data_IF_518152216133
#
_entry.id   IF_518152216133
#
_cell.length_a   1.000
_cell.length_b   1.000
_cell.length_c   1.000
_cell.angle_alpha   90.00
_cell.angle_beta   90.00
_cell.angle_gamma   90.00
#
_symmetry.space_group_name_H-M   'P 1'
#
loop_
_entity.id
_entity.type
_entity.pdbx_description
1 polymer ?
#
# COMPACT_ATOMS: atom_id res chain seq x y z
N UNK A 1 28.58 5.68 19.61
CA UNK A 1 28.58 4.49 18.06
C UNK A 1 27.30 4.32 18.03
N UNK A 2 26.93 2.69 18.36
CA UNK A 2 25.74 1.95 18.68
C UNK A 2 24.27 2.90 18.77
N UNK A 3 24.60 3.71 20.19
CA UNK A 3 23.24 4.53 20.61
C UNK A 3 23.40 5.94 19.11
N UNK A 4 24.00 6.18 18.46
CA UNK A 4 23.44 7.53 17.78
C UNK A 4 22.99 6.93 16.50
N UNK A 5 23.33 5.58 15.90
CA UNK A 5 22.97 4.92 14.90
C UNK A 5 22.03 4.30 14.64
N UNK A 6 21.32 4.07 16.26
CA UNK A 6 20.13 3.56 16.85
C UNK A 6 18.73 4.80 16.99
N UNK A 7 19.50 5.91 17.43
CA UNK A 7 18.40 7.61 16.72
C UNK A 7 17.92 7.73 15.75
N UNK A 8 19.27 7.62 14.87
CA UNK A 8 19.11 7.86 13.90
C UNK A 8 18.59 6.71 12.61
N UNK A 9 18.30 5.32 12.94
CA UNK A 9 17.41 4.52 12.22
C UNK A 9 16.04 4.66 12.88
N UNK A 10 15.74 5.28 14.33
CA UNK A 10 14.67 5.41 14.60
C UNK A 10 13.79 6.57 14.15
N UNK A 11 14.53 7.96 13.52
CA UNK A 11 14.29 8.83 13.04
C UNK A 11 13.61 8.55 11.68
N UNK A 12 14.72 8.18 11.00
CA UNK A 12 14.67 7.16 9.29
C UNK A 12 13.06 6.58 9.56
N UNK A 13 12.93 5.85 10.44
CA UNK A 13 11.90 5.03 10.22
C UNK A 13 10.19 5.59 10.86
N UNK A 14 10.65 7.23 11.58
CA UNK A 14 9.32 7.62 12.13
C UNK A 14 9.01 8.45 10.72
N UNK A 15 10.33 9.32 10.07
CA UNK A 15 9.97 10.45 8.86
C UNK A 15 9.16 8.92 7.59
N UNK A 16 9.50 7.66 7.50
CA UNK A 16 9.04 7.02 7.03
C UNK A 16 8.22 6.53 6.30
N UNK A 17 7.68 6.27 7.99
CA UNK A 17 5.64 6.19 8.62
C UNK A 17 4.70 7.46 8.42
N UNK A 18 5.72 8.52 8.46
CA UNK A 18 4.69 9.55 8.70
C UNK A 18 5.01 10.00 6.54
N UNK A 19 5.54 9.78 6.32
CA UNK A 19 5.74 10.26 4.55
C UNK A 19 5.01 8.91 3.85
N UNK A 20 5.04 8.09 4.71
CA UNK A 20 3.97 6.81 3.89
C UNK A 20 2.58 6.90 4.26
N UNK A 21 1.98 7.75 5.39
CA UNK A 21 0.49 7.98 5.60
C UNK A 21 0.11 9.33 4.61
N UNK A 22 0.98 10.36 4.28
CA UNK A 22 0.85 11.36 3.70
C UNK A 22 0.54 10.92 2.16
N UNK A 23 1.52 10.53 1.74
CA UNK A 23 0.98 9.18 0.35
C UNK A 23 0.10 8.36 0.14
N UNK A 24 -0.17 7.86 1.59
CA UNK A 24 -1.49 7.16 1.02
C UNK A 24 -2.68 7.34 1.06
N UNK A 25 -2.93 8.70 1.60
CA UNK A 25 -3.89 9.49 1.90
C UNK A 25 -4.22 9.81 0.98
N UNK A 26 -3.28 10.67 -0.50
CA UNK A 26 -3.05 10.73 -1.77
C UNK A 26 -3.50 10.04 -2.64
N UNK A 27 -2.91 8.93 -2.49
CA UNK A 27 -3.01 7.68 -3.14
C UNK A 27 -4.40 7.36 -3.50
N UNK A 28 -4.92 6.68 -2.53
CA UNK A 28 -5.89 6.77 -2.09
C UNK A 28 -7.19 7.68 -2.80
N UNK A 29 -7.01 8.62 -2.55
CA UNK A 29 -8.15 10.13 -3.00
C UNK A 29 -8.35 10.46 -4.43
N UNK A 30 -7.06 10.11 -4.93
CA UNK A 30 -6.50 10.55 -6.02
C UNK A 30 -7.03 9.26 -7.37
N UNK A 31 -7.28 7.87 -6.79
CA UNK A 31 -7.64 6.60 -7.93
C UNK A 31 -9.21 6.32 -7.42
N UNK A 32 -9.89 5.86 -8.38
CA UNK A 32 -11.46 5.17 -8.53
C UNK A 32 -11.06 4.38 -7.52
N UNK A 33 -10.52 4.47 -5.84
CA UNK A 33 -10.69 2.96 -5.31
C UNK A 33 -12.16 3.55 -4.19
N UNK A 34 -12.72 2.72 -4.31
CA UNK A 34 -13.81 2.04 -3.10
C UNK A 34 -13.45 1.68 -2.05
N UNK A 35 -12.93 2.29 -0.96
CA UNK A 35 -12.38 1.86 0.46
C UNK A 35 -13.48 2.39 1.48
N UNK A 36 -13.00 1.11 2.60
CA UNK A 36 -13.35 1.57 4.14
C UNK A 36 -12.42 1.93 5.14
N UNK A 37 -13.20 2.52 6.08
CA UNK A 37 -12.02 3.66 6.84
C UNK A 37 -10.88 2.99 7.58
N UNK A 38 -11.23 1.27 7.83
CA UNK A 38 -10.59 0.78 8.57
C UNK A 38 -9.04 -0.07 7.52
N UNK A 39 -8.84 1.26 6.77
CA UNK A 39 -7.72 0.59 5.89
C UNK A 39 -6.07 0.83 6.42
N UNK A 40 -5.43 -0.21 6.72
CA UNK A 40 -3.98 0.42 7.02
C UNK A 40 -2.79 -0.64 6.00
N UNK A 41 -2.07 1.30 5.52
CA UNK A 41 -1.38 0.80 4.16
C UNK A 41 0.28 1.27 4.74
N UNK A 42 0.97 0.47 4.74
CA UNK A 42 2.54 0.57 5.31
C UNK A 42 3.23 0.67 4.35
N UNK A 43 4.01 1.74 4.09
CA UNK A 43 4.75 1.74 2.76
C UNK A 43 4.66 2.98 1.84
N UNK A 44 4.78 2.53 0.59
CA UNK A 44 4.54 3.21 -0.41
C UNK A 44 4.02 2.19 -2.00
N UNK A 45 3.05 1.68 -1.83
CA UNK A 45 2.15 0.55 -3.02
C UNK A 45 2.31 1.71 -4.16
N UNK A 46 2.35 0.90 -5.12
CA UNK A 46 1.80 1.54 -6.71
C UNK A 46 0.19 1.36 -6.97
N UNK A 47 -0.66 2.63 -7.17
CA UNK A 47 -1.66 1.76 -7.46
C UNK A 47 -1.98 2.28 -9.22
N UNK A 48 -2.12 1.94 -10.06
CA UNK A 48 -2.43 1.80 -11.46
C UNK A 48 -3.92 1.35 -11.88
N UNK A 49 -4.81 2.82 -11.35
CA UNK A 49 -6.48 2.40 -11.83
C UNK A 49 -6.65 3.36 -13.32
N UNK A 50 -7.21 2.35 -14.35
CA UNK A 50 -7.43 3.04 -15.46
C UNK A 50 -8.88 3.60 -14.89
N UNK A 51 -8.98 4.84 -16.05
CA UNK A 51 -10.16 5.50 -16.37
C UNK A 51 -11.46 4.56 -16.31
N UNK A 52 -11.88 3.34 -16.46
CA UNK A 52 -13.14 2.54 -16.74
C UNK A 52 -12.77 1.42 -15.32
N UNK A 53 -11.76 1.48 -15.44
CA UNK A 53 -11.40 0.23 -13.72
C UNK A 53 -11.57 0.87 -12.72
N UNK A 54 -12.07 -0.61 -11.96
CA UNK A 54 -12.77 -0.16 -10.41
C UNK A 54 -12.02 -1.30 -9.49
N UNK A 55 -11.61 -0.44 -8.11
CA UNK A 55 -10.67 -1.27 -7.40
C UNK A 55 -11.45 -1.24 -5.82
N UNK A 56 -12.19 -2.27 -5.73
CA UNK A 56 -13.28 -1.94 -3.96
C UNK A 56 -12.13 -2.91 -3.12
N UNK A 57 -12.14 -2.47 -1.91
CA UNK A 57 -11.77 -2.74 -0.69
C UNK A 57 -12.27 -2.91 0.21
N UNK A 58 -12.79 -3.84 1.13
CA UNK A 58 -13.69 -4.64 2.28
C UNK A 58 -13.17 -3.98 3.56
N UNK A 59 -13.51 -4.45 4.46
CA UNK A 59 -13.04 -3.80 5.78
C UNK A 59 -12.06 -4.74 6.39
N UNK A 60 -11.34 -4.24 7.36
CA UNK A 60 -9.95 -4.65 7.98
C UNK A 60 -9.08 -4.58 7.31
N UNK A 61 -8.55 -4.06 6.00
CA UNK A 61 -7.75 -4.50 5.01
C UNK A 61 -6.38 -3.95 5.14
N UNK A 62 -5.75 -4.36 6.03
CA UNK A 62 -3.96 -4.74 5.50
C UNK A 62 -3.18 -4.52 4.61
N UNK A 63 -2.36 -3.57 4.20
CA UNK A 63 -1.22 -3.57 3.20
C UNK A 63 0.12 -3.15 3.53
N UNK A 64 1.22 -3.95 3.64
CA UNK A 64 2.66 -3.67 3.92
C UNK A 64 3.03 -3.60 2.15
N UNK A 65 3.62 -2.47 1.69
CA UNK A 65 4.32 -2.37 0.47
C UNK A 65 5.70 -1.37 1.09
N UNK A 66 6.30 -2.23 1.20
CA UNK A 66 8.18 -1.13 1.41
C UNK A 66 9.13 -1.99 2.39
N UNK A 67 10.41 -1.46 2.44
CA UNK A 67 11.34 -2.01 2.96
C UNK A 67 11.90 -2.39 4.35
N UNK A 68 10.68 -1.42 4.90
CA UNK A 68 10.95 -1.13 6.27
C UNK A 68 9.65 -2.23 7.14
N UNK A 69 8.35 -2.47 5.68
CA UNK A 69 7.70 -3.38 6.54
C UNK A 69 7.48 -4.83 6.11
N UNK A 70 8.33 -5.11 5.25
CA UNK A 70 8.57 -6.57 4.19
C UNK A 70 9.66 -7.09 4.74
N UNK A 71 10.14 -7.65 5.97
CA UNK A 71 11.71 -8.46 6.43
C UNK A 71 11.58 -9.70 5.57
N UNK A 72 11.00 -9.96 4.76
CA UNK A 72 10.60 -11.64 4.35
C UNK A 72 11.01 -12.12 3.25
N UNK A 73 11.24 -11.07 2.38
CA UNK A 73 11.66 -12.13 1.00
C UNK A 73 11.78 -11.29 0.08
N UNK A 74 10.85 -10.26 -0.46
CA UNK A 74 11.00 -9.52 -1.61
C UNK A 74 10.81 -7.53 -1.18
N UNK A 75 12.20 -7.17 -1.33
CA UNK A 75 11.90 -5.37 -1.18
C UNK A 75 11.25 -4.30 -2.48
N UNK A 76 10.73 -4.99 -2.92
CA UNK A 76 9.56 -4.55 -4.17
C UNK A 76 8.48 -3.94 -3.42
N UNK A 77 8.05 -2.96 -4.07
CA UNK A 77 6.60 -2.12 -3.38
C UNK A 77 5.54 -2.83 -4.16
N UNK A 78 4.66 -3.27 -3.22
CA UNK A 78 3.52 -3.60 -3.81
C UNK A 78 2.79 -2.64 -5.38
N UNK A 79 2.45 -3.61 -5.86
CA UNK A 79 1.79 -2.89 -6.90
C UNK A 79 -0.26 -3.74 -7.69
N UNK A 80 -1.16 -2.62 -7.38
CA UNK A 80 -2.29 -3.14 -7.51
C UNK A 80 -2.47 -2.38 -8.84
N UNK A 81 -2.78 -3.24 -10.21
CA UNK A 81 -2.69 -2.41 -11.22
C UNK A 81 -4.46 -3.22 -12.02
N UNK A 82 -5.05 -2.25 -12.24
CA UNK A 82 -6.64 -2.60 -12.59
C UNK A 82 -6.84 -2.32 -14.20
N UNK A 83 -7.05 -2.53 -14.97
CA UNK A 83 -7.15 -2.57 -16.46
C UNK A 83 -8.70 -1.44 -16.67
N UNK A 84 -8.59 -0.80 -17.69
CA UNK A 84 -9.97 -0.68 -18.86
C UNK A 84 -10.66 -1.42 -18.37
N UNK A 85 -12.17 -0.93 -18.04
CA UNK A 85 -12.99 -1.76 -17.84
C UNK A 85 -13.22 -3.08 -17.16
N UNK A 86 -11.88 -3.29 -16.44
CA UNK A 86 -11.79 -4.54 -15.21
C UNK A 86 -12.28 -4.32 -14.10
N UNK A 87 -12.49 -5.35 -12.78
CA UNK A 87 -13.19 -4.91 -11.79
C UNK A 87 -12.07 -6.19 -10.82
N UNK A 88 -11.56 -5.59 -9.72
CA UNK A 88 -10.77 -6.07 -8.44
C UNK A 88 -11.27 -5.92 -7.61
N UNK A 89 -11.77 -6.78 -6.69
CA UNK A 89 -12.29 -6.83 -5.17
C UNK A 89 -11.44 -7.45 -4.45
N UNK A 90 -11.51 -7.31 -3.58
CA UNK A 90 -10.56 -7.91 -2.07
C UNK A 90 -11.74 -7.46 -0.96
N UNK A 91 -11.73 -8.96 -0.56
CA UNK A 91 -12.86 -9.05 0.32
C UNK A 91 -12.38 -8.23 1.80
N UNK A 92 -12.93 -8.69 3.23
CA UNK A 92 -12.82 -7.93 4.67
C UNK A 92 -12.04 -8.98 5.10
N UNK A 93 -11.05 -8.09 5.83
CA UNK A 93 -10.21 -8.96 6.80
C UNK A 93 -8.73 -9.42 5.85
N UNK A 94 -8.52 -8.61 4.89
CA UNK A 94 -7.47 -9.37 3.84
C UNK A 94 -6.17 -8.24 4.64
N UNK A 95 -5.55 -8.93 4.84
CA UNK A 95 -3.56 -8.34 4.73
C UNK A 95 -3.01 -9.06 3.49
N UNK A 96 -2.16 -8.15 3.09
CA UNK A 96 -0.96 -8.43 2.03
C UNK A 96 0.42 -7.92 2.36
N UNK A 97 1.05 -8.54 2.02
CA UNK A 97 3.01 -8.20 1.60
C UNK A 97 3.39 -8.18 0.28
N UNK A 98 3.87 -7.40 -0.01
CA UNK A 98 5.06 -6.90 -1.46
C UNK A 98 4.19 -7.97 -2.34
N UNK A 99 3.06 -7.94 -2.53
CA UNK A 99 1.87 -8.44 -3.53
C UNK A 99 1.87 -7.19 -4.88
N UNK A 100 2.06 -8.21 -6.13
CA UNK A 100 1.74 -7.38 -7.03
C UNK A 100 0.47 -8.53 -7.69
N UNK A 101 -0.45 -7.44 -8.22
CA UNK A 101 -1.99 -7.90 -8.57
C UNK A 101 -2.10 -7.10 -9.98
N UNK A 102 -2.31 -7.95 -11.26
CA UNK A 102 -2.29 -7.80 -12.55
C UNK A 102 -3.84 -7.31 -12.66
N UNK A 103 -4.82 -7.07 -12.45
CA UNK A 103 -6.47 -7.35 -13.05
C UNK A 103 -6.89 -6.42 -14.48
N UNK A 104 -6.72 -7.50 -15.42
CA UNK A 104 -7.20 -7.21 -16.70
C UNK A 104 -8.35 -8.02 -17.79
N UNK A 105 -9.04 -7.41 -18.44
CA UNK A 105 -10.21 -7.88 -18.94
C UNK A 105 -9.90 -8.80 -20.92
#
# INVERSE_FOLDING_TARGET
MKLVYRLFNALHFFLYVLGSKAYNAISLSVHNINYQKDIIINGYPKFNIHKNGKLIIGNCFKLNSGNVFNSIGRNQRSLISVGNNASLEIGNNVGMSSVAIVCQK
#
